data_IF_638516867509
#
_entry.id   IF_638516867509
#
_cell.length_a   1.000
_cell.length_b   1.000
_cell.length_c   1.000
_cell.angle_alpha   90.00
_cell.angle_beta   90.00
_cell.angle_gamma   90.00
#
_symmetry.space_group_name_H-M   'P 1'
#
loop_
_entity.id
_entity.type
_entity.pdbx_description
1 polymer ?
#
# COMPACT_ATOMS: atom_id res chain seq x y z
N UNK A 1 -20.38 18.84 2.35
CA UNK A 1 -19.93 18.71 0.77
C UNK A 1 -19.22 19.14 0.29
N UNK A 2 -18.06 18.17 0.41
CA UNK A 2 -16.58 17.74 0.12
C UNK A 2 -16.55 18.23 -1.22
N UNK A 3 -15.53 19.24 -1.55
CA UNK A 3 -14.95 19.52 -2.73
C UNK A 3 -14.23 18.73 -3.43
N UNK A 4 -14.04 17.65 -3.69
CA UNK A 4 -12.90 16.90 -4.19
C UNK A 4 -12.70 17.67 -5.31
N UNK A 5 -11.44 18.79 -5.38
CA UNK A 5 -11.50 19.73 -6.17
C UNK A 5 -10.06 19.36 -6.90
N UNK A 6 -9.88 18.32 -7.90
CA UNK A 6 -8.60 18.99 -8.82
C UNK A 6 -6.93 18.42 -7.89
N UNK A 7 -7.46 16.96 -8.19
CA UNK A 7 -5.77 16.12 -8.72
C UNK A 7 -6.54 15.44 -9.62
N UNK A 8 -6.48 15.78 -10.47
CA UNK A 8 -7.06 15.22 -11.88
C UNK A 8 -5.65 16.08 -13.02
N UNK A 9 -4.50 15.44 -12.95
CA UNK A 9 -3.46 15.29 -13.74
C UNK A 9 -2.20 16.08 -13.27
N UNK A 10 -1.39 14.99 -13.22
CA UNK A 10 0.06 15.44 -13.55
C UNK A 10 1.07 13.98 -13.55
N UNK A 11 1.54 13.74 -15.05
CA UNK A 11 2.38 12.60 -15.16
C UNK A 11 2.02 11.16 -15.69
N UNK A 12 1.16 11.32 -17.17
CA UNK A 12 1.62 10.10 -17.94
C UNK A 12 2.64 9.77 -18.35
N UNK A 13 3.72 8.73 -17.58
CA UNK A 13 4.86 8.85 -16.69
C UNK A 13 5.45 8.43 -18.48
N UNK A 14 6.54 9.45 -19.33
CA UNK A 14 7.03 9.15 -20.34
C UNK A 14 8.08 7.89 -19.96
N UNK A 15 7.96 6.91 -19.85
CA UNK A 15 8.83 6.26 -19.31
C UNK A 15 8.87 5.10 -20.49
N UNK A 16 9.05 5.83 -21.99
CA UNK A 16 9.57 5.09 -23.21
C UNK A 16 10.71 6.14 -23.75
N UNK A 17 11.79 5.86 -23.61
CA UNK A 17 13.08 6.48 -23.86
C UNK A 17 13.91 5.41 -23.84
N UNK A 18 13.97 4.14 -24.66
CA UNK A 18 15.21 3.55 -25.03
C UNK A 18 14.88 2.10 -24.55
N UNK A 19 14.18 1.59 -25.66
CA UNK A 19 14.37 0.00 -26.03
C UNK A 19 14.77 0.19 -27.73
N UNK A 20 16.02 -0.20 -28.49
CA UNK A 20 16.04 -0.04 -29.53
C UNK A 20 16.05 -1.50 -30.12
N UNK A 21 14.83 -1.18 -31.45
CA UNK A 21 14.57 -2.27 -32.36
C UNK A 21 14.38 -3.69 -32.02
N UNK A 22 13.80 -3.93 -30.64
CA UNK A 22 12.61 -5.50 -30.86
C UNK A 22 11.23 -4.14 -30.37
N UNK A 23 10.42 -4.92 -31.76
CA UNK A 23 9.09 -4.34 -31.38
C UNK A 23 8.64 -5.04 -30.03
N UNK A 24 8.85 -4.53 -29.00
CA UNK A 24 8.00 -4.74 -27.80
C UNK A 24 6.65 -4.65 -27.80
N UNK A 25 5.32 -5.63 -27.57
CA UNK A 25 4.25 -5.56 -27.61
C UNK A 25 3.80 -4.78 -26.26
N UNK A 26 3.16 -3.79 -26.49
CA UNK A 26 2.47 -2.87 -25.32
C UNK A 26 1.33 -2.70 -25.35
N UNK A 27 0.96 -3.49 -24.02
CA UNK A 27 -0.79 -3.76 -23.62
C UNK A 27 -1.32 -3.05 -22.67
N UNK A 28 -2.12 -2.66 -22.54
CA UNK A 28 -3.00 -1.86 -21.52
C UNK A 28 -3.39 -2.86 -20.34
N UNK A 29 -3.02 -2.66 -18.84
CA UNK A 29 -3.79 -3.38 -17.69
C UNK A 29 -4.40 -2.42 -16.76
N UNK A 30 -5.59 -3.21 -16.64
CA UNK A 30 -6.62 -2.63 -15.31
C UNK A 30 -6.51 -3.55 -14.26
N UNK A 31 -6.27 -3.72 -13.08
CA UNK A 31 -6.49 -4.64 -11.91
C UNK A 31 -7.36 -4.05 -10.70
N UNK A 32 -7.80 -4.89 -10.26
CA UNK A 32 -8.69 -4.80 -9.20
C UNK A 32 -8.35 -6.03 -7.83
N UNK A 33 -7.75 -5.43 -6.54
CA UNK A 33 -7.81 -6.15 -5.89
C UNK A 33 -8.06 -5.86 -4.28
N UNK A 34 -7.76 -6.66 -3.60
CA UNK A 34 -7.93 -6.42 -1.98
C UNK A 34 -6.97 -6.40 -1.48
N UNK A 35 -6.23 -5.67 -0.83
CA UNK A 35 -5.09 -5.72 -0.16
C UNK A 35 -5.66 -5.72 2.17
N UNK A 36 -5.64 -6.86 2.49
CA UNK A 36 -5.55 -6.65 3.56
C UNK A 36 -4.11 -5.69 3.72
N UNK A 37 -4.57 -5.13 4.93
CA UNK A 37 -3.32 -4.34 5.84
C UNK A 37 -3.23 -4.81 6.96
N UNK A 38 -2.26 -5.33 8.21
CA UNK A 38 -2.41 -5.85 8.73
C UNK A 38 -0.64 -5.40 9.72
N UNK A 39 -1.17 -4.36 10.56
CA UNK A 39 0.52 -3.48 11.07
C UNK A 39 0.56 -4.04 12.23
N UNK A 40 1.68 -4.53 12.81
CA UNK A 40 1.78 -4.79 14.02
C UNK A 40 2.66 -3.32 14.90
N UNK A 41 1.57 -2.84 15.37
CA UNK A 41 1.90 -1.96 15.91
C UNK A 41 2.58 -1.79 17.26
N UNK A 42 4.10 -1.03 16.95
CA UNK A 42 4.93 -1.04 17.87
C UNK A 42 4.76 0.76 18.79
N UNK A 43 5.33 0.85 19.87
CA UNK A 43 5.45 2.08 20.42
C UNK A 43 6.32 2.69 19.92
N UNK A 44 6.95 3.10 18.62
CA UNK A 44 7.93 3.87 17.27
C UNK A 44 6.71 3.72 16.23
N UNK A 45 5.43 3.35 16.14
CA UNK A 45 4.50 3.81 15.01
C UNK A 45 3.58 5.14 15.05
N UNK A 46 4.29 6.07 14.92
CA UNK A 46 3.28 7.16 14.73
C UNK A 46 1.62 6.98 13.84
N UNK A 47 1.23 6.29 12.92
CA UNK A 47 0.12 6.20 12.40
C UNK A 47 -0.91 5.89 12.94
N UNK A 48 -1.21 5.26 14.25
CA UNK A 48 -1.52 5.09 14.91
C UNK A 48 -1.09 5.14 16.39
N UNK A 49 -0.32 5.76 16.84
CA UNK A 49 0.28 5.89 18.35
C UNK A 49 -0.42 6.54 19.18
N UNK A 50 -1.13 7.40 18.65
CA UNK A 50 -2.14 8.41 19.38
C UNK A 50 -3.11 7.70 19.94
N UNK A 51 -4.25 6.65 19.22
CA UNK A 51 -5.14 6.19 19.44
C UNK A 51 -5.04 5.23 19.75
N UNK A 52 -3.75 4.48 19.63
CA UNK A 52 -3.13 2.89 20.17
C UNK A 52 -2.84 3.20 21.71
N UNK A 53 -2.26 4.55 21.68
CA UNK A 53 -1.91 4.69 23.16
C UNK A 53 -3.19 5.50 24.12
N UNK A 54 -3.67 5.48 23.86
CA UNK A 54 -5.77 5.94 24.00
C UNK A 54 -6.00 4.69 24.04
N UNK A 55 -5.81 3.77 23.41
CA UNK A 55 -6.64 2.35 23.74
C UNK A 55 -6.30 1.56 25.12
N UNK A 56 -4.80 1.68 24.80
CA UNK A 56 -4.27 0.82 25.97
C UNK A 56 -4.63 1.60 27.30
N UNK A 57 -4.28 2.88 27.46
CA UNK A 57 -4.40 3.87 28.43
C UNK A 57 -6.35 3.52 28.82
N UNK A 58 -7.04 3.70 28.16
CA UNK A 58 -8.24 2.86 28.32
C UNK A 58 -8.96 1.84 28.92
N UNK A 59 -8.05 0.91 27.91
CA UNK A 59 -8.01 -0.60 28.72
C UNK A 59 -7.33 -0.35 29.93
N UNK A 60 -5.89 -0.80 30.30
CA UNK A 60 -5.39 -0.37 31.79
C UNK A 60 -6.48 0.22 32.78
N UNK A 61 -6.69 1.27 32.10
CA UNK A 61 -7.53 2.27 33.05
C UNK A 61 -8.84 1.34 33.53
N UNK A 62 -9.89 0.68 32.88
CA UNK A 62 -10.57 0.05 32.85
C UNK A 62 -10.59 -1.54 33.66
N UNK A 63 -9.65 -1.91 32.78
CA UNK A 63 -9.03 -3.22 34.27
C UNK A 63 -8.02 -3.29 35.41
N UNK A 64 -8.23 -1.52 35.58
CA UNK A 64 -7.73 -1.36 37.22
C UNK A 64 -8.87 -0.97 37.67
N UNK A 65 -10.15 -0.70 37.17
CA UNK A 65 -11.07 -0.33 37.85
C UNK A 65 -11.76 -1.41 38.37
N UNK A 66 -11.81 -2.73 37.33
CA UNK A 66 -12.72 -4.07 37.51
C UNK A 66 -11.91 -4.45 38.37
N UNK A 67 -10.52 -4.76 38.53
CA UNK A 67 -9.74 -5.70 39.43
C UNK A 67 -9.68 -5.30 40.87
N UNK A 68 -9.92 -4.30 41.05
CA UNK A 68 -10.58 -3.10 42.31
C UNK A 68 -11.72 -3.37 42.52
N UNK A 69 -12.69 -3.84 41.93
CA UNK A 69 -13.96 -4.12 42.35
C UNK A 69 -14.35 -5.81 42.81
N UNK A 70 -13.89 -6.61 41.89
CA UNK A 70 -13.59 -7.78 41.87
C UNK A 70 -13.01 -8.76 42.64
N UNK A 71 -11.84 -8.09 43.22
CA UNK A 71 -10.89 -8.62 43.21
C UNK A 71 -9.68 -9.53 42.77
N UNK A 72 -9.72 -9.48 41.89
CA UNK A 72 -8.97 -9.76 40.27
C UNK A 72 -7.58 -9.25 40.17
N UNK A 73 -6.97 -10.28 39.35
CA UNK A 73 -5.64 -9.52 38.23
C UNK A 73 -5.86 -9.31 36.91
N UNK A 74 -6.04 -8.53 36.44
CA UNK A 74 -6.44 -8.55 34.38
C UNK A 74 -5.05 -8.23 34.46
N UNK A 75 -4.57 -8.56 33.02
CA UNK A 75 -2.62 -8.48 32.56
C UNK A 75 -3.45 -7.12 31.70
N UNK A 76 -2.68 -6.45 32.03
CA UNK A 76 -2.00 -5.31 31.38
C UNK A 76 -1.77 -5.19 30.14
N UNK A 77 -2.20 -4.33 29.28
CA UNK A 77 -1.58 -4.31 27.48
C UNK A 77 -1.04 -3.60 26.69
N UNK A 78 0.11 -4.16 26.22
CA UNK A 78 1.00 -2.60 25.50
C UNK A 78 0.45 -1.62 23.98
N UNK A 79 1.15 -1.39 23.61
CA UNK A 79 0.97 -0.56 22.29
C UNK A 79 0.97 -1.95 21.23
N UNK A 80 2.23 -2.92 21.48
CA UNK A 80 2.25 -4.21 20.56
C UNK A 80 1.19 -5.29 20.90
N UNK A 81 0.02 -5.25 22.07
CA UNK A 81 -1.01 -6.12 21.97
C UNK A 81 -2.06 -5.89 21.29
N UNK A 82 -1.90 -4.42 20.43
CA UNK A 82 -2.77 -3.54 19.81
C UNK A 82 -2.29 -4.33 18.34
N UNK A 83 -3.20 -5.09 17.56
CA UNK A 83 -3.14 -4.86 16.07
C UNK A 83 -3.93 -4.03 15.37
N UNK A 84 -3.55 -3.52 14.08
CA UNK A 84 -4.24 -2.52 13.16
C UNK A 84 -4.66 -3.09 12.02
N UNK A 85 -6.02 -3.40 11.56
CA UNK A 85 -6.18 -4.33 10.56
C UNK A 85 -6.84 -3.13 10.13
N UNK A 86 -6.36 -3.18 8.68
CA UNK A 86 -7.76 -2.38 7.69
C UNK A 86 -7.52 -3.02 5.96
N UNK A 87 -8.69 -2.95 5.41
CA UNK A 87 -9.00 -3.79 4.25
C UNK A 87 -8.62 -2.52 3.08
N UNK A 88 -7.86 -2.50 2.09
CA UNK A 88 -7.86 -1.61 0.77
C UNK A 88 -8.94 -2.58 -0.20
N UNK A 89 -9.47 -1.40 -0.85
CA UNK A 89 -9.95 -2.12 -2.29
C UNK A 89 -9.15 -1.37 -3.34
N UNK A 90 -8.04 -1.88 -4.05
CA UNK A 90 -7.22 -1.44 -5.01
C UNK A 90 -7.26 -1.49 -6.50
N UNK A 91 -7.19 -0.44 -6.96
CA UNK A 91 -7.30 0.31 -8.61
C UNK A 91 -5.89 0.34 -8.94
N UNK A 92 -5.41 -0.75 -10.39
CA UNK A 92 -4.46 -0.05 -10.60
C UNK A 92 -4.53 -0.34 -12.39
N UNK A 93 -4.67 0.55 -13.03
CA UNK A 93 -4.60 0.81 -14.22
C UNK A 93 -2.49 0.58 -14.48
N UNK A 94 -2.11 0.14 -15.69
CA UNK A 94 -0.90 -0.17 -16.12
C UNK A 94 -0.85 -0.54 -17.19
N UNK A 95 0.54 -0.24 -17.77
CA UNK A 95 1.16 -0.82 -19.00
C UNK A 95 1.98 -2.17 -19.05
N UNK A 96 1.86 -2.92 -20.36
CA UNK A 96 2.68 -3.97 -19.95
C UNK A 96 3.48 -3.94 -21.34
N UNK A 97 4.89 -4.42 -21.33
CA UNK A 97 5.65 -3.92 -22.14
C UNK A 97 6.58 -5.51 -22.42
N UNK A 98 6.61 -5.68 -23.52
CA UNK A 98 7.79 -7.31 -23.77
C UNK A 98 7.74 -7.89 -24.29
N UNK A 99 8.15 -9.66 -24.39
CA UNK A 99 6.95 -10.43 -25.31
C UNK A 99 6.02 -11.73 -24.65
N UNK A 100 6.18 -12.62 -25.12
CA UNK A 100 5.10 -13.43 -24.75
C UNK A 100 5.59 -14.63 -23.82
N UNK A 101 7.12 -14.52 -23.59
CA UNK A 101 7.44 -14.98 -22.34
C UNK A 101 7.87 -14.25 -20.57
N UNK A 102 8.36 -12.90 -21.27
CA UNK A 102 9.05 -12.05 -20.20
C UNK A 102 8.26 -10.71 -20.50
N UNK A 103 8.17 -9.89 -19.68
CA UNK A 103 7.44 -8.72 -20.17
C UNK A 103 8.15 -7.74 -18.84
N UNK A 104 7.91 -6.28 -18.60
CA UNK A 104 7.73 -5.77 -17.74
C UNK A 104 6.43 -5.02 -17.52
N UNK A 105 6.38 -4.42 -16.36
CA UNK A 105 4.85 -3.98 -15.92
C UNK A 105 5.01 -2.75 -15.10
N UNK A 106 4.25 -1.73 -15.16
CA UNK A 106 3.78 -0.29 -14.36
C UNK A 106 2.69 -0.06 -14.14
N UNK A 107 2.06 -0.01 -13.11
CA UNK A 107 1.05 0.19 -12.36
C UNK A 107 0.64 1.34 -11.90
N UNK A 108 -0.38 2.60 -11.90
CA UNK A 108 -0.86 3.82 -10.88
C UNK A 108 -1.47 2.96 -10.16
N UNK A 109 -1.62 2.82 -8.75
CA UNK A 109 -1.74 2.78 -7.52
C UNK A 109 -2.36 3.68 -7.07
N UNK A 110 -4.15 2.75 -6.98
CA UNK A 110 -4.79 3.56 -6.23
C UNK A 110 -5.93 3.20 -4.66
N UNK A 111 -5.65 2.94 -3.55
CA UNK A 111 -6.21 1.77 -2.89
C UNK A 111 -7.38 2.91 -1.98
N UNK A 112 -8.41 2.29 -1.39
CA UNK A 112 -9.28 2.73 -0.57
C UNK A 112 -9.99 1.38 0.12
N UNK A 113 -9.68 2.01 1.81
CA UNK A 113 -10.17 1.65 2.73
C UNK A 113 -10.85 2.16 3.81
N UNK A 114 -11.50 2.08 5.24
CA UNK A 114 -12.16 2.62 6.30
C UNK A 114 -11.71 3.60 6.35
N UNK A 115 -10.40 3.80 6.55
CA UNK A 115 -9.87 4.83 6.82
C UNK A 115 -8.31 4.92 6.69
N UNK A 116 -7.91 4.38 5.66
CA UNK A 116 -6.73 4.44 4.56
C UNK A 116 -6.84 4.99 3.01
N UNK A 117 -6.20 6.01 2.58
CA UNK A 117 -6.22 5.88 1.20
C UNK A 117 -4.92 6.15 0.87
N UNK A 118 -4.95 5.67 -0.58
CA UNK A 118 -3.24 5.06 -0.83
C UNK A 118 -3.28 5.84 -2.13
N UNK A 119 -2.47 6.31 -3.09
CA UNK A 119 -1.41 6.71 -4.23
C UNK A 119 -0.16 6.81 -4.50
N UNK A 120 0.05 6.02 -5.36
CA UNK A 120 1.19 5.53 -5.96
C UNK A 120 1.80 4.73 -7.01
N UNK A 121 2.67 4.37 -6.66
CA UNK A 121 3.31 3.63 -8.12
C UNK A 121 3.79 2.17 -7.84
N UNK A 122 3.42 1.35 -9.15
CA UNK A 122 3.82 0.12 -8.75
C UNK A 122 4.83 -0.56 -9.95
N UNK A 123 6.25 -0.92 -9.68
CA UNK A 123 7.19 -1.24 -10.82
C UNK A 123 7.21 -2.93 -11.02
N UNK A 124 7.33 -3.62 -11.85
CA UNK A 124 7.13 -5.28 -12.17
C UNK A 124 7.85 -5.52 -12.67
N UNK A 125 9.70 -5.34 -12.56
CA UNK A 125 10.59 -5.93 -13.36
C UNK A 125 10.69 -7.18 -13.60
N UNK A 126 10.13 -7.91 -13.39
CA UNK A 126 9.82 -9.16 -13.67
C UNK A 126 8.81 -10.30 -14.00
N UNK A 127 8.21 -9.98 -14.88
CA UNK A 127 7.36 -10.94 -14.88
C UNK A 127 6.87 -11.97 -16.19
N UNK A 128 6.81 -13.43 -15.49
CA UNK A 128 6.84 -13.98 -16.51
C UNK A 128 5.89 -14.91 -16.74
N UNK A 129 5.20 -15.75 -18.07
CA UNK A 129 4.19 -16.43 -18.51
C UNK A 129 4.47 -17.57 -19.21
N UNK A 130 3.29 -18.84 -19.00
CA UNK A 130 4.25 -19.45 -19.36
C UNK A 130 2.95 -20.14 -20.44
N UNK A 131 2.53 -20.68 -21.44
CA UNK A 131 1.51 -20.87 -22.13
C UNK A 131 1.02 -22.40 -21.49
N UNK A 132 -0.05 -23.04 -20.91
CA UNK A 132 -0.92 -24.42 -20.38
C UNK A 132 -1.35 -24.59 -21.52
N UNK A 133 -1.79 -23.73 -22.32
CA UNK A 133 -2.96 -24.28 -23.87
C UNK A 133 -3.07 -23.30 -24.76
N UNK A 134 -4.23 -23.15 -25.13
CA UNK A 134 -4.56 -22.37 -26.56
C UNK A 134 -5.08 -21.05 -25.56
N UNK A 135 -5.52 -20.95 -24.66
CA UNK A 135 -6.71 -19.87 -24.08
C UNK A 135 -5.91 -19.87 -22.61
N UNK A 136 -4.96 -20.15 -21.96
CA UNK A 136 -4.06 -20.20 -20.74
C UNK A 136 -3.05 -20.46 -20.32
N UNK A 137 -2.41 -19.44 -19.85
CA UNK A 137 -1.00 -19.22 -19.19
C UNK A 137 -0.58 -18.91 -17.53
N UNK A 138 0.20 -19.79 -17.55
CA UNK A 138 0.55 -19.69 -16.28
C UNK A 138 1.59 -18.33 -15.93
N UNK A 139 1.35 -17.54 -15.00
CA UNK A 139 1.65 -15.95 -14.37
C UNK A 139 2.78 -15.98 -12.98
N UNK A 140 3.49 -15.49 -12.96
CA UNK A 140 4.72 -15.15 -12.17
C UNK A 140 5.21 -13.40 -12.08
N UNK A 141 4.78 -13.10 -11.02
CA UNK A 141 5.18 -11.57 -11.15
C UNK A 141 6.28 -11.13 -10.32
N UNK A 142 7.17 -11.01 -10.04
CA UNK A 142 8.00 -9.88 -8.61
C UNK A 142 8.12 -8.33 -9.15
N UNK A 143 8.07 -7.52 -8.06
CA UNK A 143 7.92 -6.83 -7.89
C UNK A 143 8.06 -5.82 -6.82
N UNK A 144 7.43 -4.28 -6.52
CA UNK A 144 7.19 -3.52 -5.50
C UNK A 144 6.66 -2.33 -5.90
N UNK A 145 6.22 -1.66 -5.22
CA UNK A 145 5.64 -0.33 -5.08
C UNK A 145 5.92 0.52 -4.17
N UNK A 146 5.69 1.94 -4.37
CA UNK A 146 6.04 3.31 -3.44
C UNK A 146 4.50 3.94 -3.68
N UNK A 147 3.79 4.26 -2.19
CA UNK A 147 2.66 4.92 -2.94
C UNK A 147 2.47 5.76 -1.54
N UNK A 148 2.08 7.08 -1.29
CA UNK A 148 1.52 7.96 -0.34
C UNK A 148 -0.11 7.17 0.32
N UNK A 149 0.26 7.44 1.57
CA UNK A 149 -0.91 7.11 2.32
C UNK A 149 -1.52 8.23 3.11
N UNK A 150 -2.90 8.28 3.45
CA UNK A 150 -3.70 9.12 3.62
C UNK A 150 -4.41 8.59 4.65
N UNK A 151 -4.29 8.72 6.38
CA UNK A 151 -5.74 8.73 6.89
C UNK A 151 -6.78 9.62 7.19
N UNK A 152 -7.57 9.09 6.77
CA UNK A 152 -9.45 10.10 6.67
C UNK A 152 -9.36 10.36 8.42
N UNK A 153 -9.31 11.70 9.14
CA UNK A 153 -10.16 12.10 10.01
C UNK A 153 -8.78 12.57 11.26
N UNK A 154 -7.52 11.77 11.00
CA UNK A 154 -7.00 12.11 11.81
C UNK A 154 -5.76 13.22 10.86
N UNK A 155 -5.83 13.16 9.57
CA UNK A 155 -5.10 14.25 9.40
C UNK A 155 -3.60 13.53 8.94
N UNK A 156 -3.12 12.29 9.14
CA UNK A 156 -2.00 11.78 8.95
C UNK A 156 -1.44 11.42 7.41
N UNK A 157 -0.45 11.66 7.11
CA UNK A 157 0.14 11.58 5.31
C UNK A 157 1.35 10.41 5.96
N UNK A 158 1.88 9.27 5.37
CA UNK A 158 2.88 8.34 5.62
C UNK A 158 3.54 8.27 3.81
N UNK A 159 4.42 7.19 4.01
CA UNK A 159 4.60 6.49 2.73
C UNK A 159 5.00 4.82 2.62
N UNK A 160 3.93 4.37 1.88
CA UNK A 160 4.53 2.72 1.99
C UNK A 160 5.19 2.20 1.17
N UNK A 161 6.21 1.39 1.40
CA UNK A 161 7.13 0.36 0.02
C UNK A 161 6.67 -0.87 0.46
N UNK A 162 6.27 -1.43 -0.75
CA UNK A 162 6.25 -2.54 -0.56
C UNK A 162 6.56 -3.32 -2.00
N UNK A 163 7.58 -4.73 -1.63
CA UNK A 163 7.77 -6.01 -2.06
C UNK A 163 6.82 -7.06 -2.33
N UNK A 164 6.60 -7.51 -3.44
CA UNK A 164 5.68 -8.06 -3.94
C UNK A 164 6.01 -9.40 -5.10
N UNK A 165 5.34 -10.39 -4.69
CA UNK A 165 5.99 -11.71 -5.40
C UNK A 165 4.41 -12.24 -6.01
N UNK A 166 3.81 -12.16 -6.94
CA UNK A 166 2.87 -12.97 -7.15
C UNK A 166 2.60 -14.11 -8.34
N UNK A 167 1.57 -14.81 -7.84
CA UNK A 167 1.38 -16.18 -8.90
C UNK A 167 0.00 -16.50 -9.23
N UNK A 168 -0.59 -16.36 -10.87
CA UNK A 168 -1.84 -16.44 -11.04
C UNK A 168 -2.00 -17.36 -12.27
N UNK A 169 -3.34 -17.24 -13.07
CA UNK A 169 -3.19 -17.85 -14.29
C UNK A 169 -4.02 -16.45 -14.86
N UNK A 170 -3.43 -16.53 -16.88
CA UNK A 170 -4.06 -15.53 -17.56
C UNK A 170 -4.78 -16.19 -18.57
N UNK A 171 -6.03 -15.84 -18.89
CA UNK A 171 -7.06 -16.57 -19.22
C UNK A 171 -7.35 -16.15 -21.08
N UNK A 172 -7.28 -16.43 -21.86
CA UNK A 172 -7.34 -15.93 -23.64
C UNK A 172 -7.04 -14.59 -24.05
N UNK A 173 -5.20 -14.24 -23.17
CA UNK A 173 -4.64 -13.16 -23.16
C UNK A 173 -5.62 -12.15 -22.44
N UNK A 174 -6.54 -12.39 -22.15
CA UNK A 174 -7.60 -11.16 -21.50
C UNK A 174 -7.66 -10.72 -20.21
N UNK A 175 -7.86 -11.95 -19.11
CA UNK A 175 -8.21 -12.20 -18.01
C UNK A 175 -7.22 -12.61 -16.89
N UNK A 176 -6.34 -11.73 -16.42
CA UNK A 176 -5.74 -12.19 -15.31
C UNK A 176 -6.20 -12.57 -13.99
N UNK A 177 -6.13 -13.58 -13.28
CA UNK A 177 -6.02 -13.71 -11.74
C UNK A 177 -4.76 -14.00 -11.41
N UNK A 178 -4.70 -13.38 -10.16
CA UNK A 178 -3.23 -13.52 -9.35
C UNK A 178 -3.72 -12.96 -8.12
N UNK A 179 -3.05 -14.24 -7.14
CA UNK A 179 -2.58 -13.97 -5.82
C UNK A 179 -1.04 -13.74 -5.58
N UNK A 180 -1.01 -12.57 -4.72
CA UNK A 180 0.22 -12.06 -4.38
C UNK A 180 0.60 -12.53 -2.75
N UNK A 181 1.85 -12.08 -2.68
CA UNK A 181 2.63 -12.47 -1.41
C UNK A 181 3.34 -11.27 -1.23
N UNK A 182 3.37 -10.32 0.01
CA UNK A 182 4.22 -8.87 -0.24
C UNK A 182 4.53 -8.91 0.99
N UNK A 183 5.15 -8.34 1.01
CA UNK A 183 5.86 -7.40 2.74
C UNK A 183 5.90 -5.72 2.10
N UNK A 184 5.71 -4.78 3.16
CA UNK A 184 5.74 -3.19 2.91
C UNK A 184 6.18 -3.01 4.89
N UNK A 185 7.06 -2.09 4.31
CA UNK A 185 7.50 -1.11 5.17
C UNK A 185 6.53 0.27 5.10
N UNK A 186 6.04 0.71 6.15
CA UNK A 186 5.24 2.05 6.43
C UNK A 186 6.37 2.89 7.30
N UNK A 187 6.65 4.58 6.65
CA UNK A 187 7.06 5.17 6.78
C UNK A 187 7.32 7.18 6.62
N UNK A 188 7.96 7.38 7.02
CA UNK A 188 7.98 8.98 6.98
C UNK A 188 6.18 9.69 7.11
N UNK A 189 5.75 9.43 8.22
CA UNK A 189 4.41 9.81 8.72
C UNK A 189 4.55 11.14 8.90
N UNK A 190 3.57 12.06 8.81
CA UNK A 190 3.44 13.65 9.41
C UNK A 190 2.02 13.88 9.67
N UNK A 191 2.20 14.36 10.58
CA UNK A 191 0.88 15.55 10.47
C UNK A 191 0.63 16.66 9.31
N UNK A 192 -0.53 15.99 8.30
CA UNK A 192 -1.01 17.22 8.06
C UNK A 192 -0.93 18.51 7.97
N UNK A 193 -1.01 18.42 9.46
CA UNK A 193 -1.98 20.14 9.45
C UNK A 193 0.18 20.76 9.86
N UNK A 194 0.54 19.76 10.22
CA UNK A 194 2.25 20.79 9.98
C UNK A 194 2.81 20.76 8.47
N UNK A 195 2.50 19.80 7.33
CA UNK A 195 2.82 20.04 6.38
C UNK A 195 1.57 21.35 5.79
N UNK A 196 0.68 21.82 6.18
CA UNK A 196 -0.42 22.83 5.26
C UNK A 196 0.52 23.93 6.12
N UNK A 197 0.85 24.05 6.65
CA UNK A 197 1.31 25.09 7.68
C UNK A 197 2.62 25.71 7.31
N UNK A 198 3.27 24.51 6.61
CA UNK A 198 4.62 25.30 5.43
C UNK A 198 4.50 25.95 4.39
N UNK A 199 4.76 27.13 4.51
CA UNK A 199 4.56 27.77 3.35
C UNK A 199 5.86 27.55 2.61
N UNK A 200 5.72 26.97 0.92
CA UNK A 200 7.16 26.73 0.88
C UNK A 200 7.66 28.02 0.37
N UNK A 201 8.43 28.45 0.92
CA UNK A 201 9.12 29.27 0.69
C UNK A 201 11.18 29.19 0.22
N UNK A 202 11.52 29.59 -0.78
CA UNK A 202 13.11 29.28 -0.23
C UNK A 202 13.61 28.90 1.15
N UNK A 203 13.32 29.65 1.39
CA UNK A 203 14.29 29.13 2.82
C UNK A 203 13.54 28.23 4.12
N UNK A 204 12.34 27.67 3.90
CA UNK A 204 11.52 26.94 4.60
C UNK A 204 12.57 25.73 5.16
N UNK A 205 12.99 25.56 6.43
CA UNK A 205 14.29 24.50 6.49
C UNK A 205 12.80 23.34 6.38
N UNK A 206 13.70 22.29 5.36
CA UNK A 206 12.96 20.90 5.44
C UNK A 206 12.59 20.25 7.16
N UNK A 207 11.76 19.76 7.75
CA UNK A 207 11.51 18.95 8.48
C UNK A 207 12.53 17.75 8.89
N UNK A 208 13.07 18.60 10.08
CA UNK A 208 14.44 17.98 10.50
C UNK A 208 14.41 16.43 10.17
N UNK A 209 15.24 15.54 9.64
CA UNK A 209 15.22 14.05 8.97
C UNK A 209 14.45 13.04 10.35
N UNK A 210 15.18 13.65 11.94
CA UNK A 210 14.43 12.42 12.76
C UNK A 210 13.06 12.41 13.21
N UNK A 211 11.57 13.68 12.41
CA UNK A 211 10.60 13.44 12.29
C UNK A 211 10.02 12.76 11.34
N UNK A 212 11.06 11.88 10.51
CA UNK A 212 10.38 10.90 10.37
C UNK A 212 10.67 9.62 10.77
N UNK A 213 9.22 8.83 11.46
CA UNK A 213 9.63 7.95 12.16
C UNK A 213 8.92 6.93 11.16
N UNK A 214 10.09 5.87 11.34
CA UNK A 214 9.29 4.28 10.76
C UNK A 214 8.08 3.82 11.49
N UNK A 215 6.94 3.73 10.63
CA UNK A 215 5.55 3.19 11.12
C UNK A 215 5.29 2.03 11.16
N UNK A 216 6.12 0.81 11.28
CA UNK A 216 5.92 -0.63 10.97
C UNK A 216 6.36 -1.23 10.06
N UNK A 217 6.22 -2.60 9.70
CA UNK A 217 6.76 -3.36 8.90
C UNK A 217 5.81 -4.49 9.35
N UNK A 218 5.29 -4.87 8.10
CA UNK A 218 4.45 -6.02 7.75
C UNK A 218 4.51 -7.23 7.01
N UNK A 219 4.67 -8.69 7.36
CA UNK A 219 4.98 -9.47 6.30
C UNK A 219 4.15 -10.50 6.42
N UNK A 220 3.70 -10.85 5.21
CA UNK A 220 2.99 -12.61 4.71
C UNK A 220 1.77 -11.67 4.09
N UNK A 221 1.37 -11.04 3.74
CA UNK A 221 -0.07 -10.64 3.83
C UNK A 221 -0.27 -10.94 2.19
N UNK A 222 -1.28 -11.91 1.75
CA UNK A 222 -1.71 -12.65 0.76
C UNK A 222 -2.94 -11.37 -0.24
N UNK A 223 -2.82 -10.97 -0.75
CA UNK A 223 -3.28 -10.22 -1.84
C UNK A 223 -4.21 -11.14 -2.87
N UNK A 224 -5.05 -10.70 -3.35
CA UNK A 224 -5.91 -11.28 -4.22
C UNK A 224 -6.21 -9.87 -5.27
N UNK A 225 -6.40 -10.13 -6.58
CA UNK A 225 -6.59 -9.34 -7.61
C UNK A 225 -6.66 -10.00 -9.13
N UNK A 226 -7.90 -9.38 -9.88
CA UNK A 226 -8.18 -9.63 -11.20
C UNK A 226 -8.39 -8.63 -11.61
N UNK A 227 -7.75 -8.51 -13.43
CA UNK A 227 -7.02 -7.67 -14.15
C UNK A 227 -7.60 -7.93 -15.95
N UNK A 228 -7.86 -7.27 -16.20
CA UNK A 228 -8.12 -6.95 -17.93
C UNK A 228 -7.03 -6.73 -18.64
N UNK A 229 -6.36 -7.18 -19.30
CA UNK A 229 -5.26 -7.14 -20.45
C UNK A 229 -6.15 -6.47 -21.81
N UNK A 230 -5.69 -5.47 -22.42
CA UNK A 230 -6.57 -4.95 -23.77
C UNK A 230 -5.42 -4.04 -24.81
#
# INVERSE_FOLDING_TARGET
MLRIAGIAGIGALALVGGVADAHADVRGVVRFGVLPLDLESSDDTPVFGDDVDRAVTAYNTAAAAYDRRHGGTTTMIDAGDLGVSDTLVTFAPGLETGGDLLFFRVEALVGIGDELRTAGVGIYPLNVQTPLGRDLAAYLSVGGSASWLDREGSGDVGGLVSLRAAGGVRIAERVVIEAGYGAFVLGGVVDRSELDGIEPTADTPLPEPNAVVAAGEARGIVDLSVGVVF
#
